data_IF_818507473325
#
_entry.id   IF_818507473325
#
_cell.length_a   1.000
_cell.length_b   1.000
_cell.length_c   1.000
_cell.angle_alpha   90.00
_cell.angle_beta   90.00
_cell.angle_gamma   90.00
#
_symmetry.space_group_name_H-M   'P 1'
#
loop_
_entity.id
_entity.type
_entity.pdbx_description
1 polymer ?
#
# COMPACT_ATOMS: atom_id res chain seq x y z
N UNK A 1 5.25 -19.97 11.24
CA UNK A 1 5.25 -18.72 11.31
C UNK A 1 6.30 -17.99 12.10
N UNK A 2 6.01 -18.22 13.54
CA UNK A 2 7.52 -17.18 14.35
C UNK A 2 9.01 -17.67 14.18
N UNK A 3 9.01 -19.19 13.88
CA UNK A 3 10.27 -19.63 13.56
C UNK A 3 10.43 -19.45 12.09
N UNK A 4 9.85 -18.63 11.03
CA UNK A 4 10.23 -18.47 9.63
C UNK A 4 10.28 -16.87 9.84
N UNK A 5 9.43 -16.36 10.71
CA UNK A 5 9.97 -14.78 10.61
C UNK A 5 11.48 -14.64 11.45
N UNK A 6 11.68 -15.22 12.43
CA UNK A 6 12.98 -15.66 13.17
C UNK A 6 14.68 -15.64 12.24
N UNK A 7 14.03 -16.81 11.70
CA UNK A 7 15.46 -17.16 10.42
C UNK A 7 15.17 -15.85 9.46
N UNK A 8 14.22 -15.25 9.05
CA UNK A 8 14.38 -14.49 8.09
C UNK A 8 14.77 -12.99 8.64
N UNK A 9 14.89 -13.05 9.79
CA UNK A 9 14.90 -11.59 10.26
C UNK A 9 13.99 -10.57 10.34
N UNK A 10 13.21 -10.90 10.24
CA UNK A 10 11.37 -10.42 10.05
C UNK A 10 11.02 -10.18 11.51
N UNK A 11 10.60 -8.99 12.01
CA UNK A 11 9.72 -8.76 12.85
C UNK A 11 8.44 -8.97 12.71
N UNK A 12 7.52 -9.86 13.21
CA UNK A 12 6.05 -9.83 13.46
C UNK A 12 5.01 -8.77 14.25
N UNK A 13 4.98 -8.26 13.66
CA UNK A 13 3.83 -6.93 13.80
C UNK A 13 2.28 -7.26 14.09
N UNK A 14 1.73 -7.98 15.38
CA UNK A 14 0.54 -8.13 14.84
C UNK A 14 -0.40 -7.01 15.44
N UNK A 15 -1.68 -7.39 15.28
CA UNK A 15 -2.68 -5.68 15.07
C UNK A 15 -3.74 -6.59 16.74
N UNK A 16 -4.30 -5.59 17.03
CA UNK A 16 -5.89 -6.02 17.61
C UNK A 16 -6.68 -6.58 17.04
N UNK A 17 -6.90 -7.87 17.59
CA UNK A 17 -7.61 -8.85 17.18
C UNK A 17 -9.27 -8.38 16.94
N UNK A 18 -10.04 -8.47 15.84
CA UNK A 18 -11.34 -7.81 15.36
C UNK A 18 -11.18 -6.83 14.73
N UNK A 19 -10.50 -6.01 14.41
CA UNK A 19 -9.81 -4.68 13.84
C UNK A 19 -8.98 -4.51 13.00
N UNK A 20 -10.32 -3.69 11.99
CA UNK A 20 -9.52 -3.82 10.52
C UNK A 20 -8.70 -2.47 10.19
N UNK A 21 -8.96 -1.78 10.80
CA UNK A 21 -8.36 -0.31 10.46
C UNK A 21 -6.58 -0.29 10.06
N UNK A 22 -5.95 -1.23 11.62
CA UNK A 22 -4.68 -1.19 11.76
C UNK A 22 -4.18 -1.67 10.01
N UNK A 23 -5.01 -2.19 9.03
CA UNK A 23 -4.11 -2.65 8.30
C UNK A 23 -4.50 -2.19 6.90
N UNK A 24 -5.41 -0.98 7.12
CA UNK A 24 -6.16 -0.05 6.34
C UNK A 24 -5.77 -0.18 4.54
N UNK A 25 -4.31 -0.13 4.50
CA UNK A 25 -3.36 -0.20 3.16
C UNK A 25 -3.50 -1.30 2.50
N UNK A 26 -3.37 -2.74 2.74
CA UNK A 26 -3.76 -3.53 2.44
C UNK A 26 -5.02 -3.89 2.25
N UNK A 27 -6.07 -3.23 2.20
CA UNK A 27 -7.64 -3.02 2.45
C UNK A 27 -7.61 -2.80 1.11
N UNK A 28 -7.36 -1.30 1.00
CA UNK A 28 -7.38 -0.49 0.45
C UNK A 28 -6.59 -1.23 -1.11
N UNK A 29 -5.17 -1.92 -1.13
CA UNK A 29 -4.93 -2.12 -2.29
C UNK A 29 -5.64 -3.35 -2.70
N UNK A 30 -6.24 -4.15 -1.82
CA UNK A 30 -7.08 -5.41 -1.88
C UNK A 30 -8.61 -5.01 -2.73
N UNK A 31 -8.81 -3.97 -2.60
CA UNK A 31 -10.06 -3.31 -2.97
C UNK A 31 -9.83 -2.99 -4.69
N UNK A 32 -8.57 -2.54 -4.56
CA UNK A 32 -7.85 -1.61 -5.73
C UNK A 32 -7.85 -3.31 -6.92
N UNK A 33 -7.44 -4.23 -6.40
CA UNK A 33 -7.02 -5.01 -7.33
C UNK A 33 -8.24 -6.07 -7.67
N UNK A 34 -8.99 -5.90 -6.90
CA UNK A 34 -10.47 -6.73 -7.51
C UNK A 34 -11.43 -6.12 -8.12
N UNK A 35 -11.08 -4.57 -8.29
CA UNK A 35 -11.87 -3.32 -8.96
C UNK A 35 -10.86 -4.15 -10.13
N UNK A 36 -9.90 -4.15 -10.44
CA UNK A 36 -9.01 -4.14 -11.56
C UNK A 36 -9.62 -5.62 -12.19
N UNK A 37 -9.61 -6.50 -11.70
CA UNK A 37 -10.24 -8.11 -12.08
C UNK A 37 -11.34 -7.85 -12.60
N UNK A 38 -12.77 -7.08 -11.77
CA UNK A 38 -13.61 -6.84 -12.56
C UNK A 38 -13.48 -6.20 -13.52
N UNK A 39 -12.98 -5.40 -13.39
CA UNK A 39 -13.02 -4.39 -14.98
C UNK A 39 -12.33 -4.95 -15.69
N UNK A 40 -11.64 -5.53 -16.15
CA UNK A 40 -10.65 -6.47 -17.03
C UNK A 40 -11.45 -7.81 -17.80
N UNK A 41 -12.48 -8.58 -16.39
CA UNK A 41 -12.68 -9.52 -17.01
C UNK A 41 -14.15 -9.06 -17.69
N UNK A 42 -14.74 -8.32 -17.18
CA UNK A 42 -16.13 -7.81 -17.84
C UNK A 42 -15.71 -6.57 -19.04
N UNK A 43 -14.69 -5.87 -19.61
CA UNK A 43 -14.42 -5.75 -20.69
C UNK A 43 -13.94 -6.92 -22.01
N UNK A 44 -13.01 -7.78 -21.28
CA UNK A 44 -12.61 -8.53 -22.56
C UNK A 44 -13.75 -9.69 -22.41
N UNK A 45 -14.70 -9.61 -21.55
CA UNK A 45 -15.46 -11.13 -21.43
C UNK A 45 -14.98 -12.16 -21.20
N UNK A 46 -13.72 -11.92 -20.23
CA UNK A 46 -13.08 -13.16 -20.08
C UNK A 46 -13.37 -14.16 -19.21
N UNK A 47 -13.29 -15.66 -19.22
CA UNK A 47 -14.34 -16.30 -18.30
C UNK A 47 -13.21 -16.37 -17.09
N UNK A 48 -14.38 -16.51 -15.48
CA UNK A 48 -13.33 -15.96 -14.70
C UNK A 48 -12.67 -17.11 -13.76
N UNK A 49 -12.85 -18.17 -14.17
CA UNK A 49 -11.94 -19.30 -14.17
C UNK A 49 -10.20 -19.14 -14.12
N UNK A 50 -10.33 -18.26 -15.60
CA UNK A 50 -8.88 -18.40 -15.98
C UNK A 50 -8.29 -16.87 -15.06
N UNK A 51 -9.09 -16.28 -14.38
CA UNK A 51 -8.28 -14.79 -13.63
C UNK A 51 -6.85 -15.25 -12.90
N UNK A 52 -6.02 -16.40 -12.73
CA UNK A 52 -4.90 -17.08 -12.62
C UNK A 52 -3.96 -15.89 -13.58
N UNK A 53 -4.26 -16.15 -14.88
CA UNK A 53 -3.75 -15.49 -16.00
C UNK A 53 -3.33 -14.04 -16.35
N UNK A 54 -4.09 -13.36 -15.32
CA UNK A 54 -4.78 -11.95 -15.82
C UNK A 54 -3.57 -11.06 -14.52
N UNK A 55 -3.64 -12.03 -13.22
CA UNK A 55 -2.62 -11.30 -12.47
C UNK A 55 -1.23 -10.53 -12.89
N UNK A 56 -0.69 -11.28 -13.67
CA UNK A 56 0.92 -10.30 -13.98
C UNK A 56 0.34 -8.69 -14.89
N UNK A 57 -1.11 -9.51 -15.91
CA UNK A 57 -1.55 -7.98 -16.40
C UNK A 57 -1.73 -6.86 -14.92
N UNK A 58 -2.46 -7.22 -14.48
CA UNK A 58 -3.24 -6.40 -13.02
C UNK A 58 -2.30 -6.03 -12.14
N UNK A 59 -1.16 -6.60 -11.61
CA UNK A 59 -0.51 -5.95 -11.01
C UNK A 59 1.16 -5.17 -12.08
N UNK A 60 0.62 -5.71 -13.08
CA UNK A 60 1.56 -4.68 -13.66
C UNK A 60 1.12 -3.04 -13.58
N UNK A 61 -0.35 -3.57 -14.53
CA UNK A 61 -1.25 -1.72 -14.64
C UNK A 61 -1.18 -0.91 -13.05
N UNK A 62 -1.23 -2.03 -11.93
CA UNK A 62 -1.56 -1.07 -10.68
C UNK A 62 -0.05 -0.75 -10.35
N UNK A 63 0.93 -1.36 -10.91
CA UNK A 63 2.16 -0.75 -10.65
C UNK A 63 2.92 0.32 -11.51
N UNK A 64 2.10 0.21 -12.30
CA UNK A 64 2.74 1.51 -13.46
C UNK A 64 2.17 2.81 -13.45
N UNK A 65 0.77 2.53 -12.70
CA UNK A 65 -0.35 3.56 -12.72
C UNK A 65 0.27 4.70 -11.86
N UNK A 66 0.56 5.68 -12.28
CA UNK A 66 0.72 7.25 -11.57
C UNK A 66 0.12 7.03 -10.11
N UNK A 67 0.23 7.53 -8.88
CA UNK A 67 -0.91 7.81 -7.98
C UNK A 67 -0.58 9.09 -7.10
N UNK A 68 -1.75 10.13 -7.20
CA UNK A 68 -1.60 11.27 -6.15
C UNK A 68 -0.82 11.40 -5.13
N UNK A 69 -0.89 10.06 -4.50
CA UNK A 69 -0.21 10.40 -3.09
C UNK A 69 1.26 10.19 -2.68
N UNK A 70 1.90 9.43 -4.27
CA UNK A 70 3.48 9.34 -4.37
C UNK A 70 3.86 10.38 -5.29
N UNK A 71 2.82 11.75 -5.72
CA UNK A 71 3.44 12.99 -5.35
C UNK A 71 3.25 12.59 -7.45
N UNK A 72 2.04 12.25 -7.82
CA UNK A 72 1.97 11.59 -8.69
C UNK A 72 2.86 11.02 -9.70
N UNK A 73 3.41 10.06 -8.92
CA UNK A 73 4.58 9.03 -9.64
C UNK A 73 3.72 7.48 -9.96
N UNK A 74 4.50 6.37 -10.26
CA UNK A 74 3.99 5.22 -10.26
C UNK A 74 4.91 4.70 -9.27
N UNK A 75 4.26 3.68 -8.64
CA UNK A 75 4.87 2.99 -7.76
C UNK A 75 6.49 1.79 -8.04
N UNK A 76 6.68 1.53 -9.73
CA UNK A 76 7.54 1.22 -9.70
C UNK A 76 8.51 2.29 -10.02
N UNK A 77 8.37 3.60 -10.17
CA UNK A 77 9.01 4.27 -10.34
C UNK A 77 9.36 5.12 -8.58
N UNK A 78 8.60 4.74 -7.60
CA UNK A 78 9.42 5.29 -6.37
C UNK A 78 9.95 4.09 -6.21
N UNK A 79 9.63 2.76 -6.02
CA UNK A 79 10.31 1.44 -5.78
C UNK A 79 12.14 1.27 -6.36
N UNK A 80 12.15 1.64 -7.46
CA UNK A 80 12.92 1.25 -8.41
C UNK A 80 13.59 2.71 -9.29
N UNK A 81 13.42 3.41 -9.31
CA UNK A 81 13.49 4.21 -10.33
C UNK A 81 13.48 4.73 -11.29
N UNK A 82 13.07 3.44 -12.05
CA UNK A 82 12.39 2.85 -13.61
C UNK A 82 11.02 4.02 -13.85
N UNK A 83 11.07 4.33 -15.07
CA UNK A 83 10.34 5.43 -15.86
C UNK A 83 9.03 3.83 -15.35
N UNK A 84 8.03 4.82 -15.56
CA UNK A 84 6.77 3.67 -15.67
C UNK A 84 6.23 3.37 -17.17
N UNK A 85 6.20 2.30 -17.55
CA UNK A 85 5.77 1.70 -18.62
C UNK A 85 4.26 2.26 -18.86
N UNK A 86 3.80 2.70 -19.88
CA UNK A 86 2.63 3.15 -20.83
C UNK A 86 2.44 2.28 -21.30
N UNK A 87 1.41 1.03 -21.71
CA UNK A 87 0.66 -0.26 -22.79
C UNK A 87 0.07 1.32 -23.93
N UNK A 88 -0.11 2.05 -24.35
CA UNK A 88 -0.53 2.75 -25.02
C UNK A 88 0.29 3.61 -25.45
N UNK A 89 1.91 3.52 -25.49
CA UNK A 89 3.02 4.32 -26.06
C UNK A 89 3.65 3.17 -26.82
N UNK A 90 2.81 1.64 -27.08
CA UNK A 90 3.39 0.56 -28.01
C UNK A 90 2.00 1.36 -29.07
N UNK A 91 1.21 1.08 -29.12
CA UNK A 91 0.11 1.46 -30.11
C UNK A 91 0.92 2.55 -31.37
N UNK A 92 1.55 3.94 -30.79
CA UNK A 92 2.20 5.07 -31.46
C UNK A 92 3.76 4.31 -31.75
N UNK A 93 4.22 2.99 -31.75
CA UNK A 93 5.52 2.61 -31.69
C UNK A 93 5.18 1.87 -33.61
N UNK A 94 5.80 2.15 -34.74
CA UNK A 94 5.92 1.29 -35.52
C UNK A 94 6.25 -0.22 -35.39
N UNK A 95 5.35 -1.40 -35.61
CA UNK A 95 5.94 -2.59 -35.69
C UNK A 95 7.31 -2.42 -36.34
N UNK A 96 8.40 -3.10 -35.79
CA UNK A 96 9.71 -3.59 -36.31
C UNK A 96 10.48 -2.57 -36.20
N UNK A 97 10.03 -0.80 -35.53
CA UNK A 97 10.78 -0.04 -35.37
C UNK A 97 11.43 -0.12 -33.80
N UNK A 98 10.54 -1.09 -33.17
CA UNK A 98 10.56 -0.76 -31.64
C UNK A 98 12.10 -1.94 -30.91
N UNK A 99 13.05 -2.76 -31.77
CA UNK A 99 14.40 -3.09 -31.32
C UNK A 99 14.84 -1.70 -30.44
N UNK A 100 14.49 -1.35 -29.39
CA UNK A 100 15.55 -0.41 -28.75
C UNK A 100 17.14 -0.92 -29.47
N UNK A 101 17.74 -0.27 -30.03
CA UNK A 101 19.05 -0.62 -29.74
C UNK A 101 19.58 -0.87 -28.55
N UNK A 102 19.62 -2.45 -28.24
CA UNK A 102 20.20 -3.15 -27.52
C UNK A 102 22.09 -2.88 -27.84
N UNK A 103 22.19 -1.70 -27.54
CA UNK A 103 23.46 -1.26 -27.66
C UNK A 103 24.57 -1.63 -26.44
N UNK A 104 25.31 -2.34 -26.63
CA UNK A 104 26.79 -2.98 -26.06
C UNK A 104 27.06 -1.88 -25.02
N UNK A 105 26.67 -1.27 -24.08
CA UNK A 105 27.16 0.01 -23.81
C UNK A 105 28.33 -1.12 -22.38
N UNK A 106 29.58 -1.29 -22.87
CA UNK A 106 31.05 -1.40 -21.92
C UNK A 106 30.92 -0.22 -20.75
N UNK A 107 30.18 -0.40 -19.97
CA UNK A 107 30.75 0.39 -18.39
C UNK A 107 31.07 -0.59 -17.66
N UNK A 108 32.80 0.63 -17.28
CA UNK A 108 33.67 -0.09 -16.48
C UNK A 108 32.97 0.23 -15.01
N UNK A 109 33.80 -0.54 -13.85
CA UNK A 109 33.14 -0.76 -12.10
C UNK A 109 32.92 0.58 -12.07
N UNK A 110 33.75 1.72 -12.30
CA UNK A 110 34.04 2.69 -11.62
C UNK A 110 32.68 3.51 -11.87
N UNK A 111 32.36 3.62 -13.42
CA UNK A 111 31.51 4.73 -13.80
C UNK A 111 30.21 4.10 -13.48
N UNK A 112 30.51 2.62 -13.42
CA UNK A 112 28.62 1.86 -12.73
C UNK A 112 28.71 2.42 -10.96
N UNK A 113 29.75 2.55 -10.15
CA UNK A 113 29.75 2.85 -8.91
C UNK A 113 29.74 4.39 -9.25
N UNK A 114 29.90 5.32 -9.89
CA UNK A 114 29.17 6.67 -9.75
C UNK A 114 27.91 7.09 -10.28
N UNK A 115 27.41 6.13 -10.88
CA UNK A 115 26.16 5.69 -11.65
C UNK A 115 24.96 5.39 -10.46
N UNK A 116 25.28 4.68 -9.79
CA UNK A 116 24.79 3.86 -8.52
C UNK A 116 24.74 5.15 -7.03
N UNK A 117 25.82 5.74 -7.03
CA UNK A 117 25.74 6.76 -5.88
C UNK A 117 24.75 7.78 -5.86
N UNK A 118 24.71 8.41 -7.60
CA UNK A 118 23.96 9.35 -8.15
C UNK A 118 22.30 9.14 -8.00
N UNK A 119 21.99 7.66 -8.85
CA UNK A 119 20.55 7.11 -8.41
C UNK A 119 20.09 6.78 -6.57
N UNK A 120 21.08 6.29 -5.82
CA UNK A 120 20.76 6.34 -4.58
C UNK A 120 20.37 8.09 -3.68
N UNK A 121 21.23 9.03 -4.37
CA UNK A 121 21.12 10.59 -3.72
C UNK A 121 19.56 10.56 -4.48
N UNK A 122 19.27 10.29 -5.75
CA UNK A 122 18.38 10.78 -6.45
C UNK A 122 16.93 10.31 -6.17
N UNK A 123 16.65 8.96 -5.48
CA UNK A 123 16.14 7.90 -4.94
C UNK A 123 15.50 8.54 -3.35
N UNK A 124 16.87 8.80 -2.58
CA UNK A 124 16.70 9.76 -1.14
C UNK A 124 15.77 11.18 -1.25
N UNK A 125 16.28 11.91 -2.19
CA UNK A 125 15.67 12.59 -2.27
C UNK A 125 14.23 12.88 -3.06
N UNK A 126 13.86 11.93 -4.16
CA UNK A 126 12.62 11.13 -4.24
C UNK A 126 11.63 10.71 -3.10
N UNK A 127 12.01 10.18 -2.49
CA UNK A 127 11.36 9.57 -0.97
C UNK A 127 11.04 10.43 0.07
N UNK A 128 11.78 11.59 0.12
CA UNK A 128 12.05 12.81 1.19
C UNK A 128 10.39 13.61 0.27
N UNK A 129 10.48 13.79 -0.95
CA UNK A 129 9.28 14.55 -1.38
C UNK A 129 8.10 13.55 -1.09
N UNK A 130 8.11 12.42 -1.77
CA UNK A 130 6.80 11.66 -1.59
C UNK A 130 5.88 10.99 -0.51
N UNK A 131 7.04 11.30 1.04
CA UNK A 131 6.55 11.16 2.34
C UNK A 131 6.09 12.81 2.66
N UNK A 132 6.59 13.80 2.10
CA UNK A 132 5.87 15.08 2.51
C UNK A 132 4.45 15.03 1.72
N UNK A 133 4.44 14.46 0.29
CA UNK A 133 3.02 14.30 -0.27
C UNK A 133 2.15 13.45 0.96
N UNK A 134 2.72 12.63 0.86
CA UNK A 134 1.87 11.07 1.86
C UNK A 134 1.59 11.96 3.12
N UNK A 135 2.34 12.29 4.01
CA UNK A 135 1.93 12.50 4.99
C UNK A 135 1.07 13.94 5.22
N UNK A 136 1.13 14.90 3.87
CA UNK A 136 -0.01 15.91 4.05
C UNK A 136 -1.17 15.59 3.88
N UNK A 137 -1.24 14.88 3.08
CA UNK A 137 -2.96 13.99 2.42
C UNK A 137 -3.50 13.34 3.54
N UNK A 138 -2.40 12.79 4.40
CA UNK A 138 -3.07 11.86 5.63
C UNK A 138 -3.38 12.88 6.48
N UNK A 139 -2.54 13.96 6.67
CA UNK A 139 -3.16 14.83 7.72
C UNK A 139 -4.20 15.54 7.48
N UNK A 140 -4.27 15.91 5.98
CA UNK A 140 -5.31 16.65 5.91
C UNK A 140 -7.06 15.79 5.80
N UNK A 141 -6.56 14.11 5.44
CA UNK A 141 -7.56 13.31 5.75
C UNK A 141 -7.95 12.76 6.79
N UNK A 142 -6.87 12.93 7.78
CA UNK A 142 -7.41 13.16 9.50
C UNK A 142 -7.93 13.68 9.86
N UNK A 143 -7.54 15.25 9.71
CA UNK A 143 -8.65 16.64 10.36
C UNK A 143 -9.89 16.53 9.43
N UNK A 144 -10.16 16.27 8.36
CA UNK A 144 -11.41 16.26 7.65
C UNK A 144 -12.71 14.95 9.01
N UNK A 145 -11.68 13.59 8.67
CA UNK A 145 -12.39 12.52 9.32
C UNK A 145 -13.08 13.17 11.15
N UNK A 146 -11.82 13.72 11.38
CA UNK A 146 -11.98 14.60 13.24
C UNK A 146 -13.10 15.67 13.56
N UNK A 147 -12.84 16.53 12.29
CA UNK A 147 -13.86 17.47 12.47
C UNK A 147 -15.65 17.03 12.83
N UNK A 148 -15.92 17.47 14.28
CA UNK A 148 -16.88 17.20 14.72
C UNK A 148 -17.38 15.75 15.35
N UNK A 149 -16.03 15.36 15.87
CA UNK A 149 -15.86 14.14 16.56
C UNK A 149 -15.31 14.49 18.07
N UNK A 150 -15.79 13.88 18.99
CA UNK A 150 -15.99 13.91 20.65
C UNK A 150 -14.25 12.89 20.62
N UNK A 151 -13.12 13.56 21.17
CA UNK A 151 -11.96 12.60 21.45
C UNK A 151 -12.40 12.28 22.73
N UNK A 152 -12.02 10.64 22.30
CA UNK A 152 -12.30 10.07 23.79
C UNK A 152 -11.35 10.33 24.80
N UNK A 153 -11.77 10.46 26.53
CA UNK A 153 -11.12 11.22 27.49
C UNK A 153 -10.92 9.95 27.87
N UNK A 154 -9.91 8.90 28.07
CA UNK A 154 -9.74 7.81 29.05
C UNK A 154 -8.12 7.87 29.01
N UNK A 155 -7.96 7.64 30.09
CA UNK A 155 -7.11 7.35 31.51
C UNK A 155 -6.40 6.24 32.07
N UNK A 156 -6.02 5.83 32.62
CA UNK A 156 -5.32 4.65 33.00
C UNK A 156 -6.02 4.69 34.30
N UNK A 157 -6.88 3.48 35.05
CA UNK A 157 -7.73 3.71 36.25
C UNK A 157 -8.85 3.68 35.98
N UNK A 158 -9.14 4.06 34.17
CA UNK A 158 -10.71 4.03 33.94
C UNK A 158 -11.39 3.12 33.96
N UNK A 159 -12.69 2.73 33.97
CA UNK A 159 -13.54 1.92 33.58
C UNK A 159 -14.35 1.63 32.05
N UNK A 160 -13.85 0.65 31.85
CA UNK A 160 -14.52 0.99 29.68
C UNK A 160 -15.54 -0.56 29.75
N UNK A 161 -16.24 -0.71 28.81
CA UNK A 161 -16.55 -1.82 28.08
C UNK A 161 -16.52 -1.98 27.22
N UNK A 162 -16.17 -3.34 26.69
CA UNK A 162 -15.52 -3.39 25.39
C UNK A 162 -16.21 -4.84 24.79
N UNK A 163 -16.50 -4.13 23.33
CA UNK A 163 -17.27 -5.58 22.58
C UNK A 163 -16.08 -5.99 21.69
N UNK A 164 -15.76 -6.84 22.15
CA UNK A 164 -14.43 -7.66 20.74
C UNK A 164 -14.82 -8.36 19.40
N UNK A 165 -16.12 -8.80 20.30
CA UNK A 165 -17.00 -9.23 18.74
C UNK A 165 -18.13 -8.28 18.40
N UNK A 166 -18.21 -8.24 17.23
CA UNK A 166 -19.68 -7.71 16.04
C UNK A 166 -19.94 -8.87 15.39
N UNK A 167 -21.33 -8.66 16.05
CA UNK A 167 -21.81 -10.12 15.62
C UNK A 167 -22.92 -9.13 14.96
N UNK A 168 -23.28 -10.53 13.77
CA UNK A 168 -24.80 -9.84 12.54
C UNK A 168 -25.87 -10.83 13.23
N UNK A 169 -26.82 -10.15 12.77
CA UNK A 169 -28.30 -11.00 13.02
C UNK A 169 -28.97 -10.78 11.84
N UNK A 170 -29.47 -11.06 10.71
CA UNK A 170 -29.46 -11.25 9.27
C UNK A 170 -29.01 -9.33 9.17
N UNK A 171 -29.44 -8.47 8.58
CA UNK A 171 -28.74 -7.10 8.04
C UNK A 171 -28.30 -6.65 8.91
N UNK A 172 -28.10 -6.03 10.31
CA UNK A 172 -28.01 -5.36 11.46
C UNK A 172 -27.05 -5.85 12.51
N UNK A 173 -25.93 -5.05 11.94
CA UNK A 173 -24.42 -5.61 13.00
C UNK A 173 -24.97 -4.90 14.73
N UNK A 174 -25.16 -6.07 15.49
CA UNK A 174 -24.76 -5.73 17.11
C UNK A 174 -24.25 -5.87 18.04
N UNK A 175 -23.94 -5.16 18.72
CA UNK A 175 -22.32 -5.29 19.60
C UNK A 175 -23.06 -5.60 20.93
N UNK A 176 -22.15 -6.57 21.55
CA UNK A 176 -22.39 -7.36 23.12
C UNK A 176 -21.17 -6.77 23.55
N UNK A 177 -21.77 -5.73 24.77
CA UNK A 177 -21.01 -5.17 25.11
C UNK A 177 -20.51 -6.01 26.44
N UNK A 178 -18.82 -6.14 27.08
CA UNK A 178 -18.48 -7.08 28.31
C UNK A 178 -18.15 -5.81 28.86
N UNK A 179 -18.15 -6.11 30.26
CA UNK A 179 -17.19 -5.35 31.25
C UNK A 179 -18.39 -4.88 32.34
N UNK A 180 -17.53 -4.17 33.56
CA UNK A 180 -16.92 -3.17 33.31
C UNK A 180 -15.47 -3.93 33.40
N UNK A 181 -14.20 -3.38 33.09
CA UNK A 181 -12.92 -3.87 32.88
C UNK A 181 -12.16 -2.21 32.88
N UNK A 182 -11.07 -2.32 33.90
CA UNK A 182 -10.43 -1.15 34.31
C UNK A 182 -9.12 -0.71 33.15
N UNK A 183 -8.78 0.25 32.51
CA UNK A 183 -7.65 0.63 32.04
C UNK A 183 -6.38 0.42 33.09
N UNK A 184 -5.58 -0.74 32.33
CA UNK A 184 -4.05 -0.80 33.39
C UNK A 184 -2.90 -0.27 32.55
N UNK A 185 -2.87 -0.61 31.46
CA UNK A 185 -1.57 0.75 30.64
C UNK A 185 -2.47 1.42 29.07
N UNK A 186 -2.23 2.09 28.41
CA UNK A 186 -2.22 2.83 27.85
C UNK A 186 -0.93 2.84 27.11
N UNK A 187 -0.80 1.73 25.74
CA UNK A 187 -0.06 1.98 24.65
C UNK A 187 -0.07 2.81 23.22
N UNK A 188 0.65 3.45 22.71
CA UNK A 188 0.96 4.46 22.17
C UNK A 188 1.04 3.43 20.75
N UNK A 189 0.51 3.36 19.76
CA UNK A 189 0.88 2.30 18.52
C UNK A 189 1.73 3.16 17.51
N UNK A 190 2.90 1.85 18.00
CA UNK A 190 4.08 2.10 17.21
C UNK A 190 3.97 1.83 15.82
N UNK A 191 4.16 3.06 14.93
CA UNK A 191 3.90 2.89 13.47
C UNK A 191 5.22 3.17 13.33
N UNK A 192 5.64 1.75 12.47
CA UNK A 192 7.29 1.57 11.50
C UNK A 192 7.02 2.63 10.79
N UNK A 193 7.62 3.98 10.23
CA UNK A 193 7.83 4.61 9.50
C UNK A 193 8.79 4.15 8.50
N UNK A 194 8.17 3.73 7.39
CA UNK A 194 9.15 3.37 6.44
C UNK A 194 8.95 4.38 5.55
#
# INVERSE_FOLDING_TARGET
MRGFAAKCGVEQHWTTAYTHYPNGSIEVINKLILSAFRCVISELRWNKEDWPWLIKAIEHGLNHKPQKRLGWRAPVTVHTGAKADNPVELIFKKPGTGVEHINDISLNSGQIGIMVEQLQVQLAQMHKEVLGVTNSERHQKRNKASTGRLKPNFGIGDYVLTSPNVTKSGEKLYLKWKGPYQIIESKKRIRIQG
#
